data_IF_638010220419
#
_entry.id   IF_638010220419
#
_cell.length_a   1.000
_cell.length_b   1.000
_cell.length_c   1.000
_cell.angle_alpha   90.00
_cell.angle_beta   90.00
_cell.angle_gamma   90.00
#
_symmetry.space_group_name_H-M   'P 1'
#
loop_
_entity.id
_entity.type
_entity.pdbx_description
1 polymer ?
#
# COMPACT_ATOMS: atom_id res chain seq x y z
N UNK A 1 -11.03 -4.85 15.26
CA UNK A 1 -9.86 -5.16 14.40
C UNK A 1 -8.34 -4.81 14.68
N UNK A 2 -8.20 -3.74 15.75
CA UNK A 2 -6.90 -3.68 16.10
C UNK A 2 -6.78 -4.95 17.12
N UNK A 3 -7.87 -5.46 18.05
CA UNK A 3 -7.54 -6.44 18.61
C UNK A 3 -7.25 -8.39 17.75
N UNK A 4 -7.60 -7.80 16.48
CA UNK A 4 -7.34 -8.89 16.23
C UNK A 4 -6.13 -9.29 15.21
N UNK A 5 -5.88 -7.99 14.88
CA UNK A 5 -4.14 -7.25 14.53
C UNK A 5 -3.22 -7.64 15.53
N UNK A 6 -3.68 -7.34 16.72
CA UNK A 6 -2.71 -8.01 18.37
C UNK A 6 -2.42 -9.72 18.02
N UNK A 7 -3.53 -10.13 17.68
CA UNK A 7 -3.32 -12.04 18.00
C UNK A 7 -3.04 -12.24 17.30
N UNK A 8 -2.69 -11.84 15.57
CA UNK A 8 -2.12 -12.14 14.52
C UNK A 8 -0.47 -11.45 14.97
N UNK A 9 0.00 -10.57 15.75
CA UNK A 9 1.55 -10.51 16.14
C UNK A 9 1.94 -11.53 17.07
N UNK A 10 0.99 -11.61 17.93
CA UNK A 10 1.41 -13.03 19.19
C UNK A 10 2.08 -14.28 18.26
N UNK A 11 0.90 -14.60 17.38
CA UNK A 11 1.72 -15.69 16.32
C UNK A 11 3.41 -15.46 15.41
N UNK A 12 4.07 -14.47 15.71
CA UNK A 12 4.74 -14.01 14.79
C UNK A 12 5.80 -14.43 15.96
N UNK A 13 7.31 -14.89 15.13
CA UNK A 13 8.78 -15.61 15.73
C UNK A 13 9.14 -14.64 15.86
N UNK A 14 9.12 -13.51 15.13
CA UNK A 14 10.37 -12.65 15.77
C UNK A 14 9.87 -10.72 15.28
N UNK A 15 10.24 -9.96 16.11
CA UNK A 15 9.52 -8.93 16.03
C UNK A 15 9.38 -8.22 14.52
N UNK A 16 10.49 -8.59 13.87
CA UNK A 16 10.73 -8.45 12.54
C UNK A 16 9.86 -8.87 11.51
N UNK A 17 9.14 -9.90 11.76
CA UNK A 17 7.96 -10.56 11.21
C UNK A 17 7.02 -9.75 11.75
N UNK A 18 6.79 -9.65 12.65
CA UNK A 18 6.00 -8.51 13.42
C UNK A 18 5.02 -7.48 13.14
N UNK A 19 6.59 -6.55 12.76
CA UNK A 19 6.06 -5.56 12.11
C UNK A 19 6.23 -5.32 10.73
N UNK A 20 6.66 -6.73 9.96
CA UNK A 20 5.96 -6.62 8.43
C UNK A 20 4.71 -7.44 8.25
N UNK A 21 4.13 -7.72 9.18
CA UNK A 21 2.53 -7.95 9.29
C UNK A 21 1.73 -6.96 9.61
N UNK A 22 2.20 -6.00 10.69
CA UNK A 22 1.86 -4.83 11.20
C UNK A 22 1.56 -4.31 9.94
N UNK A 23 2.57 -3.82 9.23
CA UNK A 23 2.59 -2.70 7.89
C UNK A 23 1.61 -3.68 7.06
N UNK A 24 1.77 -4.73 6.38
CA UNK A 24 0.75 -5.35 5.46
C UNK A 24 -0.56 -5.78 5.75
N UNK A 25 -0.95 -5.66 7.05
CA UNK A 25 -2.49 -5.89 7.56
C UNK A 25 -2.82 -4.32 7.60
N UNK A 26 -1.81 -2.98 7.54
CA UNK A 26 -2.74 -1.79 7.54
C UNK A 26 -2.32 -1.76 6.14
N UNK A 27 -1.86 -2.08 5.56
CA UNK A 27 -1.89 -1.76 4.18
C UNK A 27 -3.08 -2.55 3.40
N UNK A 28 -3.67 -3.50 4.00
CA UNK A 28 -5.39 -4.07 3.59
C UNK A 28 -6.15 -3.08 4.16
N UNK A 29 -6.01 -2.57 5.23
CA UNK A 29 -7.02 -2.01 5.86
C UNK A 29 -7.47 -0.36 4.85
N UNK A 30 -6.11 0.12 4.50
CA UNK A 30 -5.90 1.09 3.60
C UNK A 30 -6.85 0.87 2.99
N UNK A 31 -6.45 0.01 1.91
CA UNK A 31 -7.10 -0.32 0.41
C UNK A 31 -8.44 -0.57 0.41
N UNK A 32 -8.95 -1.38 1.90
CA UNK A 32 -10.55 -1.48 2.19
C UNK A 32 -11.10 -0.55 1.93
N UNK A 33 -10.27 0.43 2.58
CA UNK A 33 -11.48 2.03 2.65
C UNK A 33 -11.33 2.70 1.44
N UNK A 34 -10.03 2.57 0.63
CA UNK A 34 -9.90 3.11 -0.65
C UNK A 34 -10.87 2.61 -1.58
N UNK A 35 -11.24 1.42 -1.86
CA UNK A 35 -12.04 0.27 -2.34
C UNK A 35 -13.84 0.56 -1.75
N UNK A 36 -14.20 1.11 -0.91
CA UNK A 36 -15.39 1.28 -0.07
C UNK A 36 -15.63 2.84 -0.65
N UNK A 37 -14.46 3.54 -0.58
CA UNK A 37 -14.81 5.16 -1.12
C UNK A 37 -14.89 4.87 -2.73
N UNK A 38 -14.79 3.98 -3.61
CA UNK A 38 -15.08 4.21 -4.99
C UNK A 38 -13.40 4.48 -5.73
N UNK A 39 -12.14 4.75 -4.84
CA UNK A 39 -11.11 5.07 -5.64
C UNK A 39 -10.53 3.89 -6.23
N UNK A 40 -11.18 2.54 -6.47
CA UNK A 40 -11.08 1.42 -7.58
C UNK A 40 -11.70 2.11 -8.75
N UNK A 41 -12.34 2.95 -9.24
CA UNK A 41 -12.78 3.68 -10.16
C UNK A 41 -12.03 4.17 -10.93
N UNK A 42 -11.64 5.72 -10.58
CA UNK A 42 -10.79 5.80 -11.18
C UNK A 42 -8.98 5.64 -11.11
N UNK A 43 -8.52 4.90 -10.56
CA UNK A 43 -7.18 4.47 -9.96
C UNK A 43 -7.09 2.82 -10.26
N UNK A 44 -5.79 2.85 -10.73
CA UNK A 44 -5.14 1.18 -10.52
C UNK A 44 -3.88 1.69 -9.58
N UNK A 45 -4.03 0.36 -8.92
CA UNK A 45 -2.99 -0.35 -8.29
C UNK A 45 -2.16 -0.77 -8.73
N UNK A 46 -0.52 0.08 -8.31
CA UNK A 46 0.75 -0.87 -8.75
C UNK A 46 2.24 -0.84 -8.13
N UNK A 47 3.15 -1.04 -8.53
CA UNK A 47 4.27 -1.23 -7.78
C UNK A 47 4.44 -2.55 -6.91
N UNK A 48 5.31 -2.57 -5.91
CA UNK A 48 5.89 -3.44 -5.46
C UNK A 48 4.69 -3.86 -4.39
N UNK A 49 4.01 -3.34 -3.71
CA UNK A 49 2.98 -3.65 -2.53
C UNK A 49 1.90 -4.58 -3.62
N UNK A 50 1.19 -3.93 -4.85
CA UNK A 50 0.61 -4.53 -5.97
C UNK A 50 1.27 -5.73 -6.26
N UNK A 51 2.20 -6.55 -6.11
CA UNK A 51 2.46 -7.57 -6.77
C UNK A 51 3.00 -8.67 -5.20
N UNK A 52 3.09 -7.81 -4.25
CA UNK A 52 3.04 -9.00 -3.03
C UNK A 52 1.87 -9.37 -2.41
N UNK A 53 0.45 -8.06 -2.78
CA UNK A 53 -0.81 -8.89 -2.67
C UNK A 53 -1.47 -9.61 -3.55
N UNK A 54 -0.85 -9.36 -4.91
CA UNK A 54 -1.59 -9.81 -6.33
C UNK A 54 -1.12 -11.62 -6.35
N UNK A 55 0.26 -11.58 -6.29
CA UNK A 55 1.40 -12.85 -6.59
C UNK A 55 2.31 -12.99 -5.49
N UNK A 56 1.88 -12.94 -4.50
CA UNK A 56 2.64 -13.30 -3.33
C UNK A 56 4.09 -13.31 -3.41
N UNK A 57 4.60 -12.00 -3.76
CA UNK A 57 5.91 -11.63 -3.72
C UNK A 57 6.28 -11.67 -2.53
N UNK A 58 7.90 -12.21 -2.35
CA UNK A 58 8.95 -12.32 -1.25
C UNK A 58 9.06 -11.29 -0.40
N UNK A 59 9.24 -10.25 -1.23
CA UNK A 59 9.41 -8.70 -0.11
C UNK A 59 8.63 -8.15 0.16
N UNK A 60 8.96 -7.17 1.73
CA UNK A 60 7.55 -6.37 2.02
C UNK A 60 7.78 -4.37 1.48
N UNK A 61 7.06 -4.17 0.66
CA UNK A 61 7.21 -3.08 0.44
C UNK A 61 6.39 -1.90 1.02
N UNK A 62 6.68 -1.21 1.47
CA UNK A 62 6.37 -0.02 2.31
C UNK A 62 5.23 1.25 1.83
N UNK A 63 5.31 1.23 0.25
CA UNK A 63 4.28 2.32 -0.07
C UNK A 63 3.43 1.51 -1.02
N UNK A 64 2.18 2.35 -0.77
CA UNK A 64 1.33 1.76 -1.80
C UNK A 64 0.97 2.57 -3.14
N UNK A 65 1.57 2.32 -4.29
CA UNK A 65 1.43 3.16 -5.49
C UNK A 65 0.16 3.00 -6.51
N UNK A 66 -0.47 4.09 -6.82
CA UNK A 66 -1.96 4.06 -8.13
C UNK A 66 -1.23 5.05 -8.97
N UNK A 67 -1.87 4.61 -10.07
CA UNK A 67 -2.16 5.27 -11.46
C UNK A 67 -3.49 5.82 -11.46
N UNK A 68 -3.39 7.23 -12.16
CA UNK A 68 -4.90 7.30 -12.75
C UNK A 68 -5.35 7.41 -13.90
N UNK A 69 -5.98 6.21 -14.14
CA UNK A 69 -5.90 5.39 -15.45
C UNK A 69 -7.75 5.89 -15.65
N UNK A 70 -8.61 5.79 -14.64
CA UNK A 70 -9.65 6.39 -15.06
C UNK A 70 -10.62 7.88 -15.66
N UNK A 71 -11.82 8.17 -14.99
CA UNK A 71 -11.77 9.95 -15.04
C UNK A 71 -11.82 10.20 -13.92
N UNK A 72 -10.74 11.49 -14.32
CA UNK A 72 -10.56 12.52 -13.37
C UNK A 72 -11.46 13.45 -12.51
N UNK A 73 -12.38 13.07 -12.98
CA UNK A 73 -13.65 13.79 -12.37
C UNK A 73 -14.27 12.98 -11.22
N UNK A 74 -13.57 11.59 -11.16
CA UNK A 74 -14.02 10.63 -9.91
C UNK A 74 -12.93 10.72 -8.98
N UNK A 75 -12.14 11.12 -9.59
CA UNK A 75 -10.55 11.85 -8.62
C UNK A 75 -10.59 12.42 -7.47
N UNK A 76 -10.96 11.87 -6.08
CA UNK A 76 -11.21 12.65 -4.95
C UNK A 76 -9.62 12.37 -3.93
N UNK A 77 -9.13 12.46 -3.93
CA UNK A 77 -7.83 12.30 -3.42
C UNK A 77 -7.73 12.46 -1.68
N UNK A 78 -8.37 13.77 -1.58
CA UNK A 78 -8.59 14.39 -0.05
C UNK A 78 -9.92 13.55 0.83
N UNK A 79 -10.70 13.40 0.08
CA UNK A 79 -11.83 12.78 0.44
C UNK A 79 -11.48 10.66 0.68
N UNK A 80 -10.53 10.45 0.04
CA UNK A 80 -10.19 9.41 0.22
C UNK A 80 -9.72 9.08 1.76
N UNK A 81 -8.65 9.96 1.68
CA UNK A 81 -7.84 10.74 3.10
C UNK A 81 -8.89 10.47 4.24
N UNK A 82 -9.53 11.54 4.34
CA UNK A 82 -10.44 11.40 5.15
C UNK A 82 -11.50 10.11 5.67
N UNK A 83 -11.95 9.47 4.80
CA UNK A 83 -12.09 8.06 4.72
C UNK A 83 -11.71 7.17 5.45
N UNK A 84 -10.41 6.90 4.67
CA UNK A 84 -8.89 6.22 5.62
C UNK A 84 -8.75 6.92 7.06
N UNK A 85 -9.37 8.01 7.34
CA UNK A 85 -8.85 8.48 8.95
C UNK A 85 -10.37 7.58 9.50
N UNK A 86 -11.20 8.42 9.25
CA UNK A 86 -12.32 8.02 10.04
C UNK A 86 -12.21 6.69 10.07
N UNK A 87 -12.33 5.36 9.03
CA UNK A 87 -12.44 4.34 9.44
C UNK A 87 -11.16 3.70 10.51
N UNK A 88 -10.39 3.92 10.19
CA UNK A 88 -9.21 3.29 10.99
C UNK A 88 -9.38 3.95 12.48
N UNK A 89 -9.78 5.55 12.56
CA UNK A 89 -9.71 6.11 13.96
C UNK A 89 -10.89 5.27 14.82
N UNK A 90 -12.28 4.63 13.98
CA UNK A 90 -13.03 4.09 14.27
C UNK A 90 -13.01 2.58 15.10
N UNK A 91 -11.32 2.28 14.27
CA UNK A 91 -10.79 0.98 15.08
C UNK A 91 -9.86 1.30 15.89
N UNK A 92 -9.99 2.15 16.35
CA UNK A 92 -9.09 2.28 17.72
C UNK A 92 -7.67 3.19 17.78
N UNK A 93 -7.60 3.31 16.13
CA UNK A 93 -5.94 3.66 15.60
C UNK A 93 -5.77 5.22 16.13
N UNK A 94 -4.36 5.70 16.48
CA UNK A 94 -4.10 6.86 16.35
C UNK A 94 -3.31 7.78 15.09
N UNK A 95 -3.84 8.57 14.29
CA UNK A 95 -3.75 8.33 13.14
C UNK A 95 -2.93 9.82 13.04
N UNK A 96 -2.22 9.99 12.17
CA UNK A 96 -1.71 11.71 11.69
C UNK A 96 -1.57 11.15 9.90
N UNK A 97 -1.92 12.08 9.52
CA UNK A 97 -2.09 11.94 8.05
C UNK A 97 -1.25 13.42 7.24
N UNK A 98 0.05 13.27 7.08
CA UNK A 98 0.07 14.19 5.96
C UNK A 98 0.34 14.28 4.23
N UNK A 99 -0.32 15.06 4.16
CA UNK A 99 -0.55 15.73 2.58
C UNK A 99 0.52 16.52 1.82
N UNK A 100 0.81 16.10 0.50
CA UNK A 100 1.00 16.90 -0.56
C UNK A 100 0.62 16.06 -1.98
N UNK A 101 -0.27 17.48 -1.83
CA UNK A 101 -1.26 17.30 -3.51
C UNK A 101 -0.88 18.37 -4.52
N UNK A 102 0.41 18.65 -4.33
CA UNK A 102 0.40 19.80 -5.02
C UNK A 102 1.00 19.40 -6.41
N UNK A 103 1.70 18.54 -6.81
CA UNK A 103 2.88 17.89 -7.17
C UNK A 103 1.55 16.93 -8.56
N UNK A 104 2.49 16.23 -9.75
CA UNK A 104 1.69 15.58 -10.50
C UNK A 104 1.50 13.96 -9.62
N UNK A 105 2.42 13.68 -8.88
CA UNK A 105 2.22 12.80 -7.84
C UNK A 105 2.25 13.56 -6.61
N UNK A 106 0.07 12.69 -6.30
CA UNK A 106 -0.09 13.12 -5.22
C UNK A 106 0.22 11.88 -3.93
N UNK A 107 0.46 12.49 -2.97
CA UNK A 107 1.04 11.56 -1.51
C UNK A 107 0.72 12.29 -0.85
N UNK A 108 0.81 11.12 0.56
CA UNK A 108 0.46 10.80 1.63
C UNK A 108 0.87 9.95 2.54
N UNK A 109 1.31 10.56 3.74
CA UNK A 109 1.95 9.76 4.77
C UNK A 109 0.92 9.54 5.93
N UNK A 110 0.19 8.41 5.74
CA UNK A 110 -0.71 7.68 6.88
C UNK A 110 0.52 7.21 7.72
N UNK A 111 0.14 7.68 8.93
CA UNK A 111 1.57 7.67 10.11
C UNK A 111 0.32 7.25 11.66
N UNK A 112 1.29 6.06 12.28
CA UNK A 112 0.48 5.58 13.36
C UNK A 112 1.69 5.77 14.19
N UNK A 113 1.50 6.99 15.24
CA UNK A 113 2.40 6.61 16.20
C UNK A 113 2.37 5.56 17.34
N UNK A 114 3.32 5.32 17.82
CA UNK A 114 3.49 4.70 18.81
C UNK A 114 2.87 3.10 19.12
N UNK A 115 2.43 2.77 17.70
CA UNK A 115 1.78 1.60 17.32
C UNK A 115 2.57 0.36 17.61
N UNK A 116 3.92 0.61 17.17
CA UNK A 116 5.03 -0.84 17.72
C UNK A 116 5.06 -0.97 18.69
N UNK A 117 5.46 0.39 20.05
CA UNK A 117 5.08 0.17 21.00
C UNK A 117 4.02 -0.39 21.72
N UNK A 118 2.75 -0.12 21.32
CA UNK A 118 1.44 -1.06 22.18
C UNK A 118 1.14 -2.17 21.75
N UNK A 119 1.86 -2.72 20.46
CA UNK A 119 1.83 -4.32 19.95
C UNK A 119 2.92 -5.08 20.51
N UNK A 120 4.12 -4.39 21.83
CA UNK A 120 5.49 -5.07 22.28
C UNK A 120 6.49 -5.05 21.24
N UNK A 121 6.31 -4.47 19.74
CA UNK A 121 7.17 -4.83 18.64
C UNK A 121 8.48 -3.75 18.56
N UNK A 122 8.49 -2.65 19.70
CA UNK A 122 9.32 -1.49 19.85
C UNK A 122 9.40 -1.20 21.05
N UNK A 123 10.61 -1.01 21.75
CA UNK A 123 10.87 -0.69 22.71
C UNK A 123 10.90 1.12 23.02
N UNK A 124 10.54 2.18 21.87
CA UNK A 124 10.40 2.90 21.48
C UNK A 124 8.66 3.87 21.83
N UNK A 125 8.18 4.43 22.56
CA UNK A 125 7.03 4.41 22.66
C UNK A 125 6.41 5.58 21.92
N UNK A 126 7.41 6.21 20.87
CA UNK A 126 7.25 7.78 19.75
C UNK A 126 7.77 6.91 18.52
N UNK A 127 8.29 5.87 19.04
CA UNK A 127 8.64 5.26 16.91
C UNK A 127 7.24 5.33 16.24
N UNK A 128 7.45 5.90 15.27
CA UNK A 128 6.18 6.08 14.11
C UNK A 128 6.08 5.23 13.19
N UNK A 129 5.26 3.93 12.72
CA UNK A 129 4.54 3.41 11.85
C UNK A 129 4.23 4.66 10.43
N UNK A 130 4.80 4.47 9.22
CA UNK A 130 4.22 4.79 8.31
C UNK A 130 4.24 3.86 6.84
N UNK A 131 2.87 4.36 6.33
CA UNK A 131 2.37 3.85 4.99
C UNK A 131 2.21 4.85 4.51
N UNK A 132 3.20 5.01 2.87
CA UNK A 132 3.00 5.97 2.09
C UNK A 132 1.91 5.29 1.28
N UNK A 133 1.40 6.22 0.68
CA UNK A 133 0.04 6.64 -0.27
C UNK A 133 0.47 7.18 -1.58
N UNK A 134 1.17 6.85 -3.23
CA UNK A 134 1.16 7.67 -3.96
C UNK A 134 0.40 7.57 -4.76
N UNK A 135 -0.45 8.30 -5.98
CA UNK A 135 -1.36 8.89 -6.99
C UNK A 135 -0.32 9.36 -7.72
N UNK A 136 0.49 8.57 -8.93
CA UNK A 136 0.77 9.33 -10.25
C UNK A 136 -0.57 10.14 -10.90
N UNK A 137 -0.98 11.16 -11.25
CA UNK A 137 -1.72 12.10 -11.96
C UNK A 137 -1.95 12.11 -13.37
N UNK A 138 -0.60 11.59 -13.81
CA UNK A 138 0.02 11.64 -15.26
C UNK A 138 0.62 10.33 -15.63
N UNK A 139 0.06 9.24 -15.47
CA UNK A 139 0.59 8.12 -16.09
C UNK A 139 1.37 7.63 -17.23
N UNK A 140 1.93 7.49 -17.44
CA UNK A 140 2.38 6.82 -18.76
C UNK A 140 1.45 6.00 -19.38
N UNK A 141 0.92 6.43 -20.55
CA UNK A 141 -0.27 5.59 -21.40
C UNK A 141 0.50 4.13 -21.70
N UNK A 142 -0.52 2.87 -22.13
CA UNK A 142 -0.32 1.66 -22.61
C UNK A 142 -0.37 0.16 -21.42
N UNK A 143 -0.52 1.20 -20.38
CA UNK A 143 -0.43 -0.36 -19.25
C UNK A 143 -2.00 -0.64 -19.32
N UNK A 144 -1.84 -2.30 -19.11
CA UNK A 144 -3.25 -3.12 -19.61
C UNK A 144 -3.48 -2.77 -18.12
N UNK A 145 -5.10 -2.97 -17.97
CA UNK A 145 -5.70 -2.98 -16.69
C UNK A 145 -6.64 -3.99 -16.36
N UNK A 146 -6.14 -4.85 -14.76
CA UNK A 146 -7.13 -6.09 -14.48
C UNK A 146 -7.75 -5.73 -12.96
N UNK A 147 -8.74 -6.75 -12.63
CA UNK A 147 -9.72 -6.43 -11.64
C UNK A 147 -9.50 -7.92 -11.01
N UNK A 148 -9.03 -8.35 -9.81
CA UNK A 148 -8.61 -9.32 -9.21
C UNK A 148 -8.73 -9.16 -7.22
N UNK A 149 -10.07 -9.90 -7.20
CA UNK A 149 -10.00 -10.54 -5.99
C UNK A 149 -9.44 -11.48 -5.12
N UNK A 150 -8.79 -11.04 -3.97
CA UNK A 150 -7.90 -11.40 -3.46
C UNK A 150 -8.35 -11.50 -1.64
N UNK A 151 -7.99 -12.54 -0.97
CA UNK A 151 -8.62 -12.38 0.33
C UNK A 151 -7.29 -12.30 1.46
N UNK A 152 -6.87 -11.07 1.79
CA UNK A 152 -5.50 -11.44 2.54
C UNK A 152 -5.82 -9.92 3.80
N UNK A 153 -6.16 -10.72 4.87
CA UNK A 153 -6.40 -9.64 5.98
C UNK A 153 -8.31 -9.31 6.15
N UNK A 154 -8.37 -9.00 4.70
CA UNK A 154 -9.80 -8.61 4.16
C UNK A 154 -10.06 -9.02 2.61
N UNK A 155 -11.22 -9.03 2.30
CA UNK A 155 -11.65 -9.15 0.69
C UNK A 155 -11.60 -7.69 0.30
N UNK A 156 -10.50 -7.98 -0.35
CA UNK A 156 -10.43 -6.72 -1.61
C UNK A 156 -10.22 -7.45 -3.03
N UNK A 157 -11.07 -6.18 -3.62
CA UNK A 157 -11.52 -6.11 -4.90
C UNK A 157 -10.32 -5.27 -5.70
N UNK A 158 -9.26 -5.81 -6.30
CA UNK A 158 -8.21 -4.79 -6.40
C UNK A 158 -8.35 -4.25 -8.08
N UNK A 159 -8.48 -3.44 -8.46
CA UNK A 159 -8.49 -2.18 -10.08
C UNK A 159 -6.69 -2.32 -9.72
N UNK A 160 -6.25 -3.12 -10.28
CA UNK A 160 -4.56 -3.09 -10.87
C UNK A 160 -3.65 -2.71 -12.39
N UNK A 161 -2.94 -2.68 -12.34
CA UNK A 161 -1.77 -2.60 -13.70
C UNK A 161 -1.73 -4.30 -14.31
N UNK A 162 -1.97 -4.60 -14.69
CA UNK A 162 -1.38 -6.38 -15.49
C UNK A 162 -0.32 -6.48 -15.05
N UNK A 163 -0.51 -8.04 -15.19
CA UNK A 163 1.55 -8.76 -14.91
C UNK A 163 2.26 -7.79 -16.07
N UNK A 164 2.34 -7.88 -17.00
CA UNK A 164 3.53 -7.70 -18.25
C UNK A 164 3.37 -5.83 -17.85
N UNK A 165 2.30 -4.96 -17.71
CA UNK A 165 2.57 -4.04 -17.30
C UNK A 165 3.28 -3.63 -15.62
N UNK A 166 3.38 -4.51 -15.07
CA UNK A 166 3.73 -4.36 -13.58
C UNK A 166 5.18 -4.68 -14.04
N UNK A 167 5.34 -6.01 -14.25
CA UNK A 167 6.82 -6.18 -15.24
C UNK A 167 7.38 -4.95 -15.68
N UNK A 168 6.58 -4.77 -16.61
CA UNK A 168 7.34 -3.48 -17.36
C UNK A 168 7.94 -2.23 -16.24
N UNK A 169 6.98 -2.08 -15.70
CA UNK A 169 7.40 -0.84 -14.78
C UNK A 169 8.49 -0.93 -13.95
N UNK A 170 8.71 -2.27 -13.52
CA UNK A 170 9.87 -2.88 -12.78
C UNK A 170 10.82 -2.81 -13.51
N UNK A 171 11.12 -3.38 -14.34
CA UNK A 171 12.18 -3.34 -16.04
C UNK A 171 12.66 -1.77 -16.29
N UNK A 172 11.44 -1.23 -16.00
CA UNK A 172 12.08 0.43 -16.52
C UNK A 172 12.51 1.08 -15.12
N UNK A 173 11.97 0.64 -13.89
CA UNK A 173 13.13 1.54 -12.76
C UNK A 173 14.26 0.65 -12.58
N UNK A 174 14.69 -0.56 -12.58
CA UNK A 174 15.91 -0.95 -12.77
C UNK A 174 17.26 -0.63 -13.57
N UNK A 175 16.13 -0.41 -14.88
CA UNK A 175 16.99 0.31 -16.18
C UNK A 175 17.50 2.14 -16.11
N UNK A 176 16.58 2.53 -15.41
CA UNK A 176 16.56 4.44 -15.28
C UNK A 176 17.12 4.71 -14.05
N UNK A 177 16.79 3.37 -12.76
CA UNK A 177 17.41 4.28 -11.79
C UNK A 177 17.49 2.94 -10.76
N UNK A 178 18.95 2.72 -10.85
CA UNK A 178 19.86 1.95 -10.25
C UNK A 178 19.63 1.64 -8.76
N UNK A 179 18.65 1.03 -8.11
CA UNK A 179 18.11 0.90 -6.93
C UNK A 179 18.36 -0.64 -6.54
N UNK A 180 19.16 -1.19 -5.28
CA UNK A 180 19.74 -2.50 -4.75
C UNK A 180 18.11 -2.98 -4.74
N UNK A 181 17.15 -2.53 -4.63
CA UNK A 181 15.81 -3.55 -4.56
C UNK A 181 15.26 -3.97 -5.97
N UNK A 182 15.65 -3.48 -7.03
CA UNK A 182 15.39 -3.62 -8.33
C UNK A 182 16.34 -5.31 -8.79
N UNK A 183 17.86 -4.97 -8.40
CA UNK A 183 18.46 -6.35 -8.57
C UNK A 183 18.06 -7.46 -8.68
N UNK A 184 17.19 -7.53 -6.97
CA UNK A 184 16.65 -8.90 -6.52
C UNK A 184 15.52 -9.13 -7.23
N UNK A 185 14.82 -8.17 -8.06
CA UNK A 185 13.52 -8.48 -8.58
C UNK A 185 13.85 -9.82 -10.30
N UNK A 186 14.83 -9.17 -11.11
CA UNK A 186 15.15 -10.05 -11.93
C UNK A 186 15.52 -11.69 -11.52
N UNK A 187 15.88 -11.94 -10.17
CA UNK A 187 16.73 -13.25 -10.06
C UNK A 187 15.24 -14.08 -9.88
N UNK A 188 14.37 -13.51 -8.96
CA UNK A 188 12.82 -14.16 -8.55
C UNK A 188 11.67 -14.53 -10.12
N UNK A 189 12.03 -14.06 -11.52
CA UNK A 189 11.38 -13.80 -12.67
C UNK A 189 12.20 -14.55 -13.56
N UNK A 190 13.38 -15.24 -13.15
CA UNK A 190 14.28 -15.99 -14.32
C UNK A 190 14.37 -15.06 -15.47
N UNK A 191 14.86 -13.75 -15.25
CA UNK A 191 15.21 -13.45 -16.37
C UNK A 191 16.66 -12.90 -16.08
#
# INVERSE_FOLDING_TARGET
MKEYLTNLVKQTNTPLEGRNLVREYLQARILESLQKSGAMIPMAFHGGTALRFLFSHGRYSEDLDFALEGNRDYYHFRDYLKAIRSDLTSEGYQIEIKVNDQKTVNSAFIRFPGLLYEMGLSPMTNEVLAVKMEVDTKPPKGAGLSTTIIRRFVVLQLHHHDKASLLSGKLHAILHVLTPRDAIFMICFGI
#
